data_IF_981168730874
#
_entry.id   IF_981168730874
#
_cell.length_a   1.000
_cell.length_b   1.000
_cell.length_c   1.000
_cell.angle_alpha   90.00
_cell.angle_beta   90.00
_cell.angle_gamma   90.00
#
_symmetry.space_group_name_H-M   'P 1'
#
loop_
_entity.id
_entity.type
_entity.pdbx_description
1 polymer ?
#
# COMPACT_ATOMS: atom_id res chain seq x y z
N UNK A 1 10.39 -1.10 -14.06
CA UNK A 1 9.75 -0.20 -13.09
C UNK A 1 8.58 -1.57 -13.10
N UNK A 2 8.18 -2.07 -11.54
CA UNK A 2 7.15 -2.49 -11.37
C UNK A 2 6.43 -1.44 -10.48
N UNK A 3 4.65 -1.88 -10.59
CA UNK A 3 4.19 -1.08 -10.32
C UNK A 3 3.15 -1.97 -9.36
N UNK A 4 2.71 -2.09 -8.36
CA UNK A 4 1.91 -2.91 -7.46
C UNK A 4 0.69 -1.95 -6.89
N UNK A 5 -0.64 -2.38 -7.33
CA UNK A 5 -1.86 -1.78 -6.76
C UNK A 5 -2.88 -3.08 -5.99
N UNK A 6 -4.03 -2.67 -5.40
CA UNK A 6 -5.00 -3.42 -4.92
C UNK A 6 -5.51 -3.68 -6.24
N UNK A 7 -6.03 -2.81 -6.81
CA UNK A 7 -6.89 -2.85 -8.17
C UNK A 7 -6.22 -2.36 -9.80
N UNK A 8 -6.43 -3.67 -10.78
CA UNK A 8 -6.54 -3.22 -11.86
C UNK A 8 -7.55 -1.85 -12.59
N UNK A 9 -8.70 -1.68 -12.08
CA UNK A 9 -9.00 -0.61 -12.96
C UNK A 9 -9.35 0.73 -12.35
N UNK A 10 -9.82 1.47 -12.76
CA UNK A 10 -9.92 2.74 -12.36
C UNK A 10 -11.39 2.76 -11.26
N UNK A 11 -11.34 2.53 -10.23
CA UNK A 11 -12.27 2.46 -9.59
C UNK A 11 -12.31 4.01 -8.25
N UNK A 12 -11.88 5.07 -8.38
CA UNK A 12 -11.21 6.20 -7.65
C UNK A 12 -9.71 6.64 -7.98
N UNK A 13 -9.36 7.52 -7.01
CA UNK A 13 -8.32 8.64 -7.57
C UNK A 13 -6.90 8.06 -7.61
N UNK A 14 -6.63 6.89 -6.41
CA UNK A 14 -5.30 6.07 -6.08
C UNK A 14 -5.10 5.05 -7.94
N UNK A 15 -6.18 4.43 -8.16
CA UNK A 15 -6.48 3.80 -9.24
C UNK A 15 -6.25 5.11 -10.89
N UNK A 16 -6.53 5.89 -10.36
CA UNK A 16 -6.70 6.24 -11.83
C UNK A 16 -5.43 6.77 -12.10
N UNK A 17 -4.66 7.51 -10.66
CA UNK A 17 -3.20 7.52 -10.72
C UNK A 17 -2.06 6.97 -11.16
N UNK A 18 -2.17 5.71 -10.48
CA UNK A 18 -1.75 4.38 -11.00
C UNK A 18 -1.33 4.42 -12.52
N UNK A 19 -3.08 4.70 -13.28
CA UNK A 19 -2.90 4.11 -14.91
C UNK A 19 -2.21 5.47 -15.25
N UNK A 20 -2.69 6.28 -15.37
CA UNK A 20 -1.57 7.91 -15.58
C UNK A 20 -0.07 7.35 -15.22
N UNK A 21 0.28 7.07 -14.27
CA UNK A 21 1.70 7.09 -14.42
C UNK A 21 2.26 5.54 -15.20
N UNK A 22 1.79 4.27 -15.02
CA UNK A 22 1.73 3.47 -15.97
C UNK A 22 1.93 4.28 -17.32
N UNK A 23 1.34 5.23 -17.83
CA UNK A 23 0.80 5.99 -19.43
C UNK A 23 2.31 6.70 -19.44
N UNK A 24 2.76 7.56 -18.49
CA UNK A 24 3.58 8.12 -18.57
C UNK A 24 5.16 7.76 -18.14
N UNK A 25 4.97 6.58 -17.82
CA UNK A 25 6.83 6.08 -17.85
C UNK A 25 6.74 5.07 -19.22
N UNK A 26 5.64 4.48 -19.77
CA UNK A 26 6.00 3.87 -21.27
C UNK A 26 6.06 4.75 -22.08
N UNK A 27 5.38 6.19 -22.45
CA UNK A 27 5.65 7.20 -22.94
C UNK A 27 6.98 7.40 -23.04
N UNK A 28 7.82 7.19 -22.01
CA UNK A 28 9.37 7.44 -21.97
C UNK A 28 10.36 6.25 -22.34
N UNK A 29 9.55 5.42 -22.79
CA UNK A 29 10.48 4.41 -22.97
C UNK A 29 10.57 3.26 -21.85
N UNK A 30 10.40 3.58 -20.14
CA UNK A 30 10.77 2.73 -19.32
C UNK A 30 9.65 1.20 -19.26
N UNK A 31 10.58 0.64 -19.59
CA UNK A 31 9.49 -1.22 -19.60
C UNK A 31 8.78 -0.85 -17.90
N UNK A 32 7.57 -1.28 -17.85
CA UNK A 32 6.45 -1.33 -17.03
C UNK A 32 5.78 -2.91 -16.74
N UNK A 33 5.85 -3.25 -15.30
CA UNK A 33 5.37 -4.73 -15.05
C UNK A 33 4.16 -4.39 -14.03
N UNK A 34 2.82 -4.41 -14.27
CA UNK A 34 1.59 -4.01 -13.13
C UNK A 34 1.24 -4.96 -12.65
N UNK A 35 1.36 -5.45 -11.52
CA UNK A 35 1.00 -6.51 -10.38
C UNK A 35 -0.23 -6.28 -9.80
N UNK A 36 -1.32 -6.38 -9.91
CA UNK A 36 -2.89 -6.07 -9.56
C UNK A 36 -3.48 -6.98 -8.38
N UNK A 37 -3.56 -6.59 -7.23
CA UNK A 37 -4.14 -7.65 -6.47
C UNK A 37 -5.44 -8.56 -6.69
N UNK A 38 -6.26 -7.82 -7.73
CA UNK A 38 -7.53 -8.20 -8.46
C UNK A 38 -7.41 -8.88 -9.31
N UNK A 39 -8.28 -9.60 -10.07
CA UNK A 39 -8.18 -10.88 -11.68
C UNK A 39 -7.70 -9.98 -12.57
N UNK A 40 -7.66 -8.71 -12.78
CA UNK A 40 -7.25 -8.50 -13.92
C UNK A 40 -8.49 -8.23 -15.15
N UNK A 41 -10.05 -8.65 -14.81
CA UNK A 41 -11.27 -9.00 -15.68
C UNK A 41 -11.30 -7.53 -17.12
N UNK A 42 -10.53 -6.03 -16.50
CA UNK A 42 -10.99 -4.62 -17.29
C UNK A 42 -9.75 -4.22 -17.55
N UNK A 43 -8.62 -5.09 -17.39
CA UNK A 43 -7.24 -4.73 -17.75
C UNK A 43 -7.11 -4.98 -19.49
N UNK A 44 -6.70 -3.75 -20.11
CA UNK A 44 -6.29 -3.88 -21.34
C UNK A 44 -5.51 -3.43 -22.12
N UNK A 45 -4.50 -3.41 -21.55
CA UNK A 45 -3.22 -2.77 -22.00
C UNK A 45 -2.21 -3.62 -22.63
N UNK A 46 -2.06 -3.38 -23.77
CA UNK A 46 -1.19 -4.51 -24.05
C UNK A 46 0.64 -3.74 -24.19
N UNK A 47 0.81 -2.27 -23.98
CA UNK A 47 2.13 -1.98 -23.74
C UNK A 47 2.97 -2.62 -22.50
N UNK A 48 2.48 -3.34 -21.94
CA UNK A 48 2.68 -3.30 -20.26
C UNK A 48 2.66 -5.12 -19.73
N UNK A 49 3.54 -5.19 -19.11
CA UNK A 49 3.66 -7.15 -18.59
C UNK A 49 2.58 -7.14 -17.40
N UNK A 50 1.49 -7.59 -17.36
CA UNK A 50 0.38 -7.70 -16.57
C UNK A 50 0.50 -8.89 -15.66
N UNK A 51 -0.06 -8.91 -14.43
CA UNK A 51 0.40 -9.55 -13.34
C UNK A 51 -0.75 -9.63 -12.51
N UNK A 52 -2.04 -10.49 -12.62
CA UNK A 52 -3.16 -10.51 -11.65
C UNK A 52 -2.55 -11.15 -10.65
N UNK A 53 -3.34 -10.91 -9.38
CA UNK A 53 -3.07 -11.85 -8.20
C UNK A 53 -4.48 -12.41 -8.03
N UNK A 54 -5.45 -12.49 -8.78
CA UNK A 54 -6.68 -12.90 -8.49
C UNK A 54 -7.58 -12.97 -6.80
N UNK A 55 -7.05 -11.64 -6.60
CA UNK A 55 -7.78 -11.59 -5.31
C UNK A 55 -9.59 -10.89 -5.75
N UNK A 56 -10.19 -10.40 -4.56
CA UNK A 56 -10.99 -9.60 -4.36
C UNK A 56 -11.30 -8.88 -3.24
N UNK A 57 -11.61 -7.90 -3.49
CA UNK A 57 -12.28 -6.75 -2.48
C UNK A 57 -12.28 -7.49 -1.01
N UNK A 58 -11.76 -7.36 0.38
CA UNK A 58 -12.01 -7.65 1.62
C UNK A 58 -13.69 -6.63 1.73
N UNK A 59 -14.04 -5.87 1.07
CA UNK A 59 -15.43 -5.85 1.63
C UNK A 59 -16.32 -6.22 0.85
N UNK A 60 -15.89 -7.12 -0.75
CA UNK A 60 -16.21 -8.03 -1.24
C UNK A 60 -16.39 -9.81 -0.57
N UNK A 61 -15.88 -9.65 0.82
CA UNK A 61 -16.07 -11.43 1.24
C UNK A 61 -16.62 -11.41 2.35
N UNK A 62 -17.34 -12.67 3.00
CA UNK A 62 -17.46 -12.87 4.40
C UNK A 62 -16.62 -12.19 5.27
N UNK A 63 -17.41 -12.44 6.48
CA UNK A 63 -16.18 -11.79 7.20
C UNK A 63 -14.59 -12.11 7.92
N UNK A 64 -15.15 -13.93 8.15
CA UNK A 64 -14.08 -14.12 8.25
C UNK A 64 -12.81 -14.47 6.96
N UNK A 65 -13.17 -14.45 5.95
CA UNK A 65 -12.24 -14.38 4.72
C UNK A 65 -11.80 -13.19 4.85
N UNK A 66 -12.25 -11.97 5.07
CA UNK A 66 -11.80 -10.24 4.94
C UNK A 66 -10.80 -10.72 6.29
N UNK A 67 -11.12 -11.28 7.66
CA UNK A 67 -10.20 -10.98 8.73
C UNK A 67 -9.22 -12.11 8.58
N UNK A 68 -8.93 -12.92 8.03
CA UNK A 68 -7.85 -14.19 7.14
C UNK A 68 -6.90 -12.82 6.29
N UNK A 69 -7.32 -13.23 4.96
CA UNK A 69 -7.01 -12.52 3.72
C UNK A 69 -6.17 -11.40 4.24
N UNK A 70 -6.69 -10.14 4.85
CA UNK A 70 -6.50 -9.07 5.21
C UNK A 70 -5.17 -9.07 6.15
N UNK A 71 -5.27 -9.99 6.94
CA UNK A 71 -3.73 -10.03 8.01
C UNK A 71 -2.88 -10.82 6.56
N UNK A 72 -3.30 -12.14 5.69
CA UNK A 72 -2.02 -12.68 5.43
C UNK A 72 -2.78 -13.04 4.21
N UNK A 73 -2.45 -12.50 3.01
CA UNK A 73 -2.79 -13.16 1.58
C UNK A 73 -1.81 -14.41 1.10
N UNK A 74 -1.38 -15.43 1.31
CA UNK A 74 -0.26 -16.48 0.83
C UNK A 74 -0.22 -16.31 -0.53
N UNK A 75 -1.70 -16.22 -1.33
CA UNK A 75 -1.39 -16.35 -3.26
C UNK A 75 -0.44 -14.71 -3.29
N UNK A 76 -0.70 -13.55 -2.70
CA UNK A 76 -0.03 -12.61 -3.10
C UNK A 76 1.25 -12.66 -2.66
N UNK A 77 1.74 -13.48 -1.41
CA UNK A 77 3.40 -13.32 -0.82
C UNK A 77 3.89 -14.71 -1.91
N UNK A 78 3.46 -15.28 -2.26
CA UNK A 78 3.55 -16.55 -3.48
C UNK A 78 4.33 -16.24 -4.34
N UNK A 79 3.03 -15.73 -5.18
CA UNK A 79 3.27 -14.85 -6.50
C UNK A 79 4.32 -13.45 -6.58
N UNK A 80 3.97 -12.76 -5.51
CA UNK A 80 5.17 -11.51 -5.81
C UNK A 80 7.04 -12.14 -5.46
N UNK A 81 6.99 -12.98 -4.55
CA UNK A 81 8.18 -13.53 -4.44
C UNK A 81 8.39 -14.36 -5.63
N UNK A 82 8.35 -15.32 -6.51
CA UNK A 82 8.10 -15.58 -7.56
C UNK A 82 8.51 -15.10 -8.52
N UNK A 83 7.85 -13.49 -8.74
CA UNK A 83 8.29 -13.53 -10.02
C UNK A 83 9.40 -12.06 -9.44
N UNK A 84 9.74 -11.75 -8.29
CA UNK A 84 10.87 -11.49 -8.19
C UNK A 84 11.88 -12.09 -8.53
N UNK A 85 11.77 -13.37 -7.98
CA UNK A 85 12.94 -14.12 -7.96
C UNK A 85 13.29 -15.05 -9.46
N UNK A 86 12.17 -14.89 -10.23
CA UNK A 86 12.54 -14.65 -11.82
C UNK A 86 12.74 -13.21 -12.69
N UNK A 87 12.07 -12.42 -12.30
CA UNK A 87 12.36 -11.15 -13.15
C UNK A 87 13.58 -10.22 -12.39
N UNK A 88 13.57 -10.01 -11.23
CA UNK A 88 14.13 -8.98 -10.26
C UNK A 88 15.72 -8.76 -10.80
N UNK A 89 16.20 -7.24 -11.19
CA UNK A 89 17.33 -6.58 -11.21
C UNK A 89 17.65 -6.15 -10.59
N UNK A 90 19.08 -5.17 -10.89
CA UNK A 90 19.68 -4.93 -9.78
C UNK A 90 18.88 -2.98 -9.88
N UNK A 91 18.43 -2.72 -11.64
CA UNK A 91 17.88 -1.74 -11.93
C UNK A 91 16.48 -1.39 -11.44
N UNK A 92 15.96 -2.91 -11.00
CA UNK A 92 14.22 -2.71 -10.82
C UNK A 92 13.90 -1.61 -9.75
N UNK A 93 12.62 -0.98 -9.90
CA UNK A 93 12.52 -0.41 -8.62
C UNK A 93 10.96 -0.86 -8.77
N UNK A 94 10.66 -0.86 -7.08
CA UNK A 94 9.05 -1.42 -7.32
C UNK A 94 8.13 0.03 -6.78
N UNK A 95 7.60 0.27 -7.06
CA UNK A 95 5.77 1.20 -6.36
C UNK A 95 4.83 0.91 -6.35
N UNK A 96 4.55 0.54 -5.21
CA UNK A 96 3.17 0.06 -4.40
C UNK A 96 2.42 1.40 -4.07
N UNK A 97 1.10 1.08 -5.02
CA UNK A 97 0.23 2.24 -4.34
C UNK A 97 -0.62 1.19 -3.50
N UNK A 98 -0.93 1.49 -2.64
CA UNK A 98 -2.12 0.99 -1.86
C UNK A 98 -1.92 -0.50 -1.64
N UNK A 99 -2.44 -1.22 -0.56
CA UNK A 99 -2.59 -2.37 0.18
C UNK A 99 -4.04 -2.86 0.96
N UNK A 100 -4.53 -2.22 1.25
CA UNK A 100 -5.53 -1.58 2.01
C UNK A 100 -6.93 -2.72 1.61
N UNK A 101 -7.10 -2.54 0.49
CA UNK A 101 -8.39 -3.45 0.06
C UNK A 101 -8.66 -4.37 -0.94
N UNK A 102 -7.48 -5.19 -1.24
CA UNK A 102 -7.58 -6.21 -1.94
C UNK A 102 -5.98 -7.14 -1.68
N UNK A 103 -4.64 -6.36 -1.50
CA UNK A 103 -4.01 -6.75 -0.63
C UNK A 103 -3.97 -6.75 0.49
N UNK A 104 -2.72 -7.16 1.18
CA UNK A 104 -2.93 -7.64 2.62
C UNK A 104 -1.06 -7.21 3.14
N UNK A 105 -0.66 -7.59 4.36
CA UNK A 105 1.03 -7.29 5.05
C UNK A 105 1.98 -8.33 4.57
N UNK A 106 1.06 -9.56 3.61
CA UNK A 106 1.82 -9.99 3.03
C UNK A 106 2.72 -9.64 1.71
N UNK A 107 1.85 -8.41 1.11
CA UNK A 107 3.10 -7.59 -0.07
C UNK A 107 4.48 -7.01 0.37
N UNK A 108 4.21 -6.70 2.27
CA UNK A 108 5.48 -6.31 2.48
C UNK A 108 6.55 -7.57 2.50
N UNK A 109 5.56 -8.65 3.01
CA UNK A 109 6.45 -9.94 3.17
C UNK A 109 7.35 -10.00 2.11
N UNK A 110 6.67 -9.99 0.75
CA UNK A 110 6.68 -10.69 -0.57
C UNK A 110 8.27 -9.45 -0.85
N UNK A 111 8.00 -8.28 -0.79
CA UNK A 111 8.73 -7.41 -0.69
C UNK A 111 10.36 -7.16 0.27
N UNK A 112 10.30 -7.65 0.85
CA UNK A 112 11.21 -7.32 2.19
C UNK A 112 12.53 -7.44 1.17
N UNK A 113 12.84 -8.85 0.60
CA UNK A 113 14.31 -8.81 -0.20
C UNK A 113 14.49 -7.40 -1.18
N UNK A 114 13.47 -7.04 -1.34
CA UNK A 114 13.73 -5.65 -2.25
C UNK A 114 13.53 -4.30 -1.71
N UNK A 115 13.20 -4.50 0.03
CA UNK A 115 12.75 -3.10 0.26
C UNK A 115 13.83 -1.69 -0.20
N UNK A 116 14.94 -2.06 -0.67
CA UNK A 116 15.54 -0.91 -0.65
C UNK A 116 15.62 -0.41 -2.11
N UNK A 117 14.87 -0.53 -2.81
CA UNK A 117 14.19 -0.04 -4.14
C UNK A 117 12.78 -0.08 -4.04
N UNK A 118 12.33 -0.45 -3.16
CA UNK A 118 10.71 -0.19 -2.74
C UNK A 118 10.28 1.60 -2.47
N UNK A 119 9.74 1.81 -3.58
CA UNK A 119 8.86 3.59 -3.07
C UNK A 119 7.30 2.92 -2.53
N UNK A 120 7.01 3.58 -1.57
CA UNK A 120 5.54 3.64 -1.19
C UNK A 120 5.14 4.95 -1.51
N UNK A 121 3.78 4.66 -2.19
CA UNK A 121 2.95 5.84 -2.48
C UNK A 121 1.79 6.32 -1.44
N UNK A 122 1.90 7.59 -1.25
CA UNK A 122 0.83 8.23 -0.12
C UNK A 122 -0.61 8.77 -0.49
N UNK A 123 -1.18 7.72 -1.49
CA UNK A 123 -2.69 7.92 -1.71
C UNK A 123 -3.24 7.96 -0.11
N UNK A 124 -2.96 7.19 0.60
CA UNK A 124 -3.55 7.46 2.36
C UNK A 124 -2.46 6.99 3.28
N UNK A 125 -3.02 7.56 4.21
CA UNK A 125 -2.35 6.97 5.40
C UNK A 125 -2.20 5.74 5.74
N UNK A 126 -2.41 4.61 5.60
CA UNK A 126 -2.78 3.22 6.09
C UNK A 126 -1.06 2.80 5.95
N UNK A 127 0.16 3.52 5.08
CA UNK A 127 0.96 3.34 5.62
C UNK A 127 1.80 3.70 6.46
N UNK A 128 0.93 4.70 7.77
CA UNK A 128 1.35 5.05 8.76
C UNK A 128 0.19 4.99 9.69
N UNK A 129 -0.97 5.27 9.79
CA UNK A 129 -1.51 5.17 10.80
C UNK A 129 -2.67 4.07 10.44
N UNK A 130 -3.50 3.11 11.21
CA UNK A 130 -4.09 1.99 11.15
C UNK A 130 -5.77 2.29 10.82
N UNK A 131 -6.14 3.13 10.93
CA UNK A 131 -7.17 3.70 10.10
C UNK A 131 -7.11 4.65 8.81
N UNK A 132 -5.57 4.70 8.39
CA UNK A 132 -5.80 5.42 6.97
C UNK A 132 -5.48 6.72 7.02
N UNK A 133 -6.53 7.29 7.75
CA UNK A 133 -7.20 8.67 7.79
C UNK A 133 -6.04 9.66 8.83
N UNK A 134 -5.64 9.47 9.85
CA UNK A 134 -5.42 10.24 11.21
C UNK A 134 -6.45 11.32 11.42
N UNK A 135 -7.60 10.44 11.77
CA UNK A 135 -8.99 11.37 12.15
C UNK A 135 -9.78 10.40 13.15
N UNK A 136 -10.39 10.89 14.03
CA UNK A 136 -10.66 10.33 14.89
C UNK A 136 -12.68 10.60 14.68
N UNK A 137 -13.07 9.65 14.27
CA UNK A 137 -14.44 9.72 13.38
C UNK A 137 -15.33 9.50 14.40
N UNK A 138 -15.04 9.05 15.71
CA UNK A 138 -16.05 9.62 16.54
C UNK A 138 -16.69 10.52 17.25
N UNK A 139 -15.62 11.39 17.54
CA UNK A 139 -15.14 12.75 17.67
C UNK A 139 -14.68 14.28 16.80
N UNK A 140 -15.18 13.73 15.52
CA UNK A 140 -14.90 14.46 14.32
C UNK A 140 -13.54 15.41 14.48
N UNK A 141 -12.40 14.77 14.66
CA UNK A 141 -11.23 15.85 14.75
C UNK A 141 -10.50 15.30 14.30
N UNK A 142 -9.47 15.77 14.06
CA UNK A 142 -8.03 15.20 13.44
C UNK A 142 -7.35 14.90 14.61
N UNK A 143 -6.27 13.29 14.27
CA UNK A 143 -6.12 12.73 15.53
C UNK A 143 -4.46 12.59 15.39
N UNK A 144 -3.94 13.36 16.80
CA UNK A 144 -2.75 13.34 16.89
C UNK A 144 -2.20 12.51 17.39
N UNK A 145 -2.32 11.24 17.86
CA UNK A 145 -2.11 10.51 18.60
C UNK A 145 -1.25 8.88 17.76
N UNK A 146 0.28 9.62 18.32
CA UNK A 146 1.12 8.24 17.84
C UNK A 146 0.56 6.98 17.11
N UNK A 147 0.48 6.27 15.94
CA UNK A 147 0.22 5.09 15.63
C UNK A 147 0.83 4.03 16.64
N UNK A 148 0.30 3.34 17.01
CA UNK A 148 0.65 1.93 17.26
C UNK A 148 0.93 2.27 19.43
N UNK A 149 0.83 3.30 19.32
CA UNK A 149 0.84 3.70 20.47
C UNK A 149 0.14 3.02 21.79
N UNK A 150 0.37 3.31 23.01
CA UNK A 150 -0.81 2.23 23.90
C UNK A 150 -1.99 3.36 24.08
N UNK A 151 -2.42 4.38 23.66
CA UNK A 151 -3.19 6.05 23.68
C UNK A 151 -4.17 4.82 22.79
N UNK A 152 -3.12 5.15 21.21
CA UNK A 152 -4.00 4.88 20.23
C UNK A 152 -4.56 3.24 19.64
N UNK A 153 -4.25 2.24 20.60
CA UNK A 153 -4.77 1.84 20.80
C UNK A 153 -6.18 0.81 21.49
N UNK A 154 -6.37 2.20 22.54
CA UNK A 154 -7.36 1.80 23.16
C UNK A 154 -8.72 2.99 22.58
N UNK A 155 -7.79 3.79 21.81
CA UNK A 155 -8.61 4.60 21.27
C UNK A 155 -10.30 4.39 19.96
N UNK A 156 -11.16 4.50 20.40
CA UNK A 156 -12.22 4.18 19.14
C UNK A 156 -12.23 5.15 18.24
N UNK A 157 -11.20 5.61 18.02
CA UNK A 157 -11.23 6.63 16.25
C UNK A 157 -11.72 6.25 15.01
N UNK A 158 -12.08 4.33 14.79
CA UNK A 158 -12.62 3.68 13.46
C UNK A 158 -13.85 4.29 13.41
N UNK A 159 -14.33 4.39 12.39
CA UNK A 159 -15.90 5.25 11.91
C UNK A 159 -16.79 3.58 12.18
N UNK A 160 -16.14 2.05 12.11
CA UNK A 160 -16.94 0.76 11.70
C UNK A 160 -17.18 0.05 13.62
N UNK A 161 -15.77 -0.28 14.30
CA UNK A 161 -15.88 -0.59 15.19
C UNK A 161 -14.42 -0.47 16.24
N UNK A 162 -14.60 -0.66 17.03
CA UNK A 162 -12.92 -0.89 18.02
C UNK A 162 -12.55 -2.03 17.78
N UNK A 163 -13.45 -3.58 17.28
CA UNK A 163 -13.25 -4.77 16.08
C UNK A 163 -12.23 -4.25 15.64
N UNK A 164 -12.99 -3.33 14.70
CA UNK A 164 -12.10 -3.31 12.89
C UNK A 164 -11.06 -2.43 13.47
N UNK A 165 -10.92 -1.72 14.49
CA UNK A 165 -9.51 -0.76 14.59
C UNK A 165 -8.70 -1.47 15.09
N UNK A 166 -8.66 -3.02 15.84
CA UNK A 166 -7.92 -3.49 16.42
C UNK A 166 -7.67 -4.49 15.44
N UNK A 167 -8.17 -5.00 14.42
CA UNK A 167 -7.52 -5.70 13.11
C UNK A 167 -6.80 -5.03 12.93
N UNK A 168 -7.31 -3.60 12.09
CA UNK A 168 -6.19 -2.85 11.49
C UNK A 168 -4.95 -2.42 12.04
N UNK A 169 -4.99 -2.53 13.23
CA UNK A 169 -3.79 -2.43 14.14
C UNK A 169 -2.63 -3.27 14.11
N UNK A 170 -3.60 -4.37 13.65
CA UNK A 170 -2.68 -5.87 13.27
C UNK A 170 -2.44 -5.81 11.97
N UNK A 171 -2.96 -5.28 11.06
CA UNK A 171 -2.14 -5.09 9.69
C UNK A 171 -1.04 -4.34 9.81
N UNK A 172 -1.33 -3.01 10.32
CA UNK A 172 -0.47 -2.26 10.28
C UNK A 172 0.75 -2.85 11.42
N UNK A 173 1.01 -3.72 12.41
CA UNK A 173 1.84 -4.21 12.98
C UNK A 173 2.39 -5.23 11.97
N UNK A 174 1.59 -6.22 11.44
CA UNK A 174 2.14 -7.08 10.61
C UNK A 174 3.18 -6.10 9.39
N UNK A 175 2.62 -5.16 8.92
CA UNK A 175 3.11 -4.09 7.96
C UNK A 175 4.58 -3.81 8.25
N UNK A 176 4.94 -2.92 9.66
CA UNK A 176 6.02 -2.39 10.19
C UNK A 176 6.74 -3.83 10.37
N UNK A 177 6.59 -4.90 11.04
CA UNK A 177 7.27 -6.01 11.11
C UNK A 177 7.87 -6.75 9.80
N UNK A 178 7.21 -6.56 8.49
CA UNK A 178 7.93 -7.00 7.13
C UNK A 178 8.84 -5.75 6.63
N UNK A 179 9.00 -4.82 6.84
CA UNK A 179 9.92 -3.52 6.82
C UNK A 179 10.97 -2.95 7.87
N UNK A 180 11.14 -4.44 8.80
CA UNK A 180 12.18 -3.33 9.96
C UNK A 180 11.97 -1.96 10.68
N UNK A 181 10.35 -1.88 11.15
CA UNK A 181 9.68 -0.76 11.12
C UNK A 181 8.77 -0.06 10.18
N UNK A 182 8.73 1.47 9.64
CA UNK A 182 8.61 2.55 8.51
C UNK A 182 9.67 2.60 7.67
N UNK A 183 10.92 3.04 8.47
CA UNK A 183 11.76 3.42 7.98
C UNK A 183 12.62 3.28 6.70
N UNK A 184 12.37 1.25 6.24
CA UNK A 184 13.33 0.96 5.11
C UNK A 184 12.19 1.23 3.78
N UNK A 185 11.20 1.91 3.93
CA UNK A 185 10.76 2.20 2.33
C UNK A 185 11.62 3.48 1.99
N UNK A 186 12.94 2.83 1.46
CA UNK A 186 13.62 3.54 0.82
C UNK A 186 13.53 5.26 0.32
N UNK A 187 12.13 5.56 -0.01
CA UNK A 187 11.77 6.98 -0.61
C UNK A 187 10.24 6.65 -0.44
N UNK A 188 9.30 7.24 0.10
CA UNK A 188 7.94 7.40 0.47
C UNK A 188 7.65 8.56 -0.32
N UNK A 189 6.39 8.62 -1.68
CA UNK A 189 6.06 9.81 -2.13
C UNK A 189 4.96 10.08 -2.20
N UNK A 190 5.12 11.56 -1.60
CA UNK A 190 3.80 12.24 -1.29
C UNK A 190 3.49 13.12 -2.63
N UNK A 191 1.40 12.97 -2.32
CA UNK A 191 1.09 13.45 -3.34
C UNK A 191 0.95 15.07 -3.19
N UNK A 192 1.12 15.44 -1.91
CA UNK A 192 0.93 16.69 -0.98
C UNK A 192 2.15 16.76 0.34
N UNK A 193 3.09 17.91 -0.06
CA UNK A 193 3.95 18.21 1.09
C UNK A 193 3.39 18.40 2.60
N UNK A 194 2.40 18.56 2.54
CA UNK A 194 1.40 18.71 3.97
C UNK A 194 1.44 17.26 4.46
N UNK A 195 1.56 16.28 4.06
CA UNK A 195 1.24 14.81 4.27
C UNK A 195 2.48 14.55 5.22
N UNK A 196 3.75 15.31 4.82
CA UNK A 196 4.87 15.13 5.53
C UNK A 196 4.64 14.62 7.20
N UNK A 197 4.27 16.28 7.58
CA UNK A 197 4.34 15.42 9.02
C UNK A 197 3.47 14.48 9.68
N UNK A 198 2.07 14.12 9.26
CA UNK A 198 1.28 12.80 9.92
C UNK A 198 2.16 11.66 9.34
N UNK A 199 2.61 11.41 8.54
CA UNK A 199 3.89 10.27 8.19
C UNK A 199 4.53 10.48 8.97
N UNK A 200 5.13 11.16 9.29
CA UNK A 200 6.47 11.43 10.60
C UNK A 200 5.62 11.17 11.72
N UNK A 201 4.74 11.49 12.33
CA UNK A 201 4.11 11.03 13.27
C UNK A 201 3.47 9.43 13.39
N UNK A 202 3.63 8.61 12.24
CA UNK A 202 3.85 7.74 12.41
C UNK A 202 5.03 6.80 12.11
N UNK A 203 6.12 7.72 12.20
CA UNK A 203 7.19 6.68 12.57
C UNK A 203 7.91 6.85 11.01
N UNK A 204 7.24 7.54 9.88
CA UNK A 204 7.65 7.14 8.80
C UNK A 204 8.92 8.30 8.26
N UNK A 205 9.64 8.04 7.36
CA UNK A 205 11.59 8.39 6.93
C UNK A 205 11.16 10.17 7.43
N UNK A 206 12.39 10.18 8.10
CA UNK A 206 12.78 11.67 8.64
C UNK A 206 13.37 12.44 7.56
N UNK A 207 14.02 11.93 6.34
CA UNK A 207 14.23 12.56 5.37
C UNK A 207 13.61 11.36 4.01
N UNK A 208 14.02 12.25 2.61
CA UNK A 208 13.37 11.34 2.03
C UNK A 208 11.99 11.38 1.00
N UNK A 209 11.02 12.41 1.58
CA UNK A 209 10.04 12.70 1.24
C UNK A 209 9.79 13.32 -0.35
N UNK A 210 9.72 12.43 -1.39
CA UNK A 210 9.98 13.58 -2.76
C UNK A 210 8.33 14.03 -2.71
N UNK A 211 8.74 15.28 -2.91
CA UNK A 211 7.03 15.57 -3.62
C UNK A 211 6.75 15.35 -4.94
N UNK A 212 5.55 15.45 -5.06
CA UNK A 212 5.01 14.85 -6.72
C UNK A 212 5.10 15.97 -7.11
N UNK A 213 5.97 15.86 -7.84
CA UNK A 213 6.52 17.17 -9.01
C UNK A 213 6.16 17.23 -10.63
N UNK A 214 5.01 17.40 -10.36
CA UNK A 214 3.80 17.65 -12.18
C UNK A 214 4.82 18.66 -12.93
N UNK A 215 6.00 18.30 -13.61
CA UNK A 215 6.42 18.61 -14.81
C UNK A 215 6.77 18.42 -15.58
#
# INVERSE_FOLDING_TARGET
MVVLHDFSEVLGGASHLVQVLIGQLRARGIPVTFIAGDTGTHFTREDVAFVPLGGKDLLARSRPGALALGLHNPVTLRSVREWIAMYDTPGTIYHLHGWSKVLSPSVFAALKPVARRLVLHAHDYFNACPNGGFFDYREERDCELKPLSRVCLVRRCDKNSQAQKLWRVGREALRRHWLDGVSNAARMLLIHPGQARLFQQGDGPKTGFMPFAIR
#
